data_IF_284576352235
#
_entry.id   IF_284576352235
#
_cell.length_a   1.000
_cell.length_b   1.000
_cell.length_c   1.000
_cell.angle_alpha   90.00
_cell.angle_beta   90.00
_cell.angle_gamma   90.00
#
_symmetry.space_group_name_H-M   'P 1'
#
loop_
_entity.id
_entity.type
_entity.pdbx_description
1 polymer ?
#
# COMPACT_ATOMS: atom_id res chain seq x y z
N UNK A 1 7.15 -2.65 14.74
CA UNK A 1 6.86 -1.38 14.26
C UNK A 1 6.92 -0.40 15.88
N UNK A 2 7.38 0.29 16.06
CA UNK A 2 6.99 1.78 17.07
C UNK A 2 5.77 2.07 17.73
N UNK A 3 5.53 2.03 18.70
CA UNK A 3 3.61 2.20 19.24
C UNK A 3 4.39 3.26 19.94
N UNK A 4 5.77 3.52 20.26
CA UNK A 4 6.46 5.00 21.34
C UNK A 4 6.92 5.79 20.19
N UNK A 5 7.39 5.67 18.59
CA UNK A 5 7.48 7.13 18.19
C UNK A 5 6.38 7.41 17.96
N UNK A 6 6.44 8.73 17.05
CA UNK A 6 4.79 9.30 16.30
C UNK A 6 5.34 9.35 15.31
N UNK A 7 5.80 7.88 14.84
CA UNK A 7 5.50 7.38 13.20
C UNK A 7 4.21 6.59 12.62
N UNK A 8 3.79 6.84 11.54
CA UNK A 8 2.64 6.19 10.85
C UNK A 8 3.71 5.80 9.52
N UNK A 9 2.86 4.85 9.24
CA UNK A 9 3.03 4.37 7.88
C UNK A 9 2.26 4.20 6.31
N UNK A 10 1.97 5.00 5.75
CA UNK A 10 1.04 5.32 4.48
C UNK A 10 1.18 4.18 3.53
N UNK A 11 0.75 3.57 3.23
CA UNK A 11 0.70 2.76 1.85
C UNK A 11 -0.25 2.38 1.10
N UNK A 12 -0.13 2.73 -0.43
CA UNK A 12 -0.38 2.83 -1.57
C UNK A 12 -0.86 1.73 -2.06
N UNK A 13 -2.12 0.77 -2.34
CA UNK A 13 -2.76 -0.50 -2.67
C UNK A 13 -3.22 -0.46 -4.52
N UNK A 14 -2.70 -1.34 -5.31
CA UNK A 14 -3.36 -1.04 -6.91
C UNK A 14 -2.43 -0.53 -7.92
N UNK A 15 -1.61 0.38 -7.44
CA UNK A 15 -0.51 0.96 -8.61
C UNK A 15 0.42 0.07 -9.01
N UNK A 16 0.90 0.87 -10.01
CA UNK A 16 1.39 2.13 -10.13
C UNK A 16 0.23 2.36 -11.61
N UNK A 17 -0.51 3.73 -11.83
CA UNK A 17 -1.28 3.98 -12.67
C UNK A 17 -0.75 5.56 -12.94
N UNK A 18 -0.87 5.73 -14.22
CA UNK A 18 -0.11 6.71 -14.80
C UNK A 18 -0.40 8.07 -14.29
N UNK A 19 -1.36 8.69 -14.16
CA UNK A 19 -2.38 9.81 -13.62
C UNK A 19 -2.02 9.94 -12.04
N UNK A 20 -2.31 8.92 -11.23
CA UNK A 20 -2.42 8.89 -9.65
C UNK A 20 -1.11 8.96 -9.06
N UNK A 21 -0.19 7.96 -9.59
CA UNK A 21 1.13 7.94 -8.72
C UNK A 21 1.50 8.78 -8.57
N UNK A 22 2.28 10.02 -9.81
CA UNK A 22 2.46 10.61 -9.89
C UNK A 22 2.23 11.83 -8.98
N UNK A 23 0.76 12.34 -8.80
CA UNK A 23 0.34 12.93 -8.00
C UNK A 23 0.72 12.73 -6.53
N UNK A 24 0.36 11.35 -5.92
CA UNK A 24 0.84 10.47 -4.91
C UNK A 24 2.42 10.95 -4.61
N UNK A 25 3.39 10.58 -5.65
CA UNK A 25 4.75 11.26 -5.16
C UNK A 25 4.63 12.66 -5.05
N UNK A 26 4.34 13.44 -5.50
CA UNK A 26 4.66 14.97 -5.98
C UNK A 26 3.89 14.88 -4.27
N UNK A 27 2.97 14.66 -3.87
CA UNK A 27 2.43 14.71 -2.50
C UNK A 27 3.36 14.40 -1.15
N UNK A 28 4.16 13.20 -1.05
CA UNK A 28 4.93 12.99 0.07
C UNK A 28 6.09 13.52 -0.29
N UNK A 29 6.26 14.43 -1.49
CA UNK A 29 7.85 14.54 -1.84
C UNK A 29 8.12 16.29 -0.67
N UNK A 30 6.38 16.48 -0.93
CA UNK A 30 6.54 17.66 -0.37
C UNK A 30 6.53 17.70 1.39
N UNK A 31 6.27 16.48 2.33
CA UNK A 31 6.57 16.10 3.49
C UNK A 31 7.64 15.36 3.74
N UNK A 32 8.38 15.38 2.91
CA UNK A 32 9.56 14.07 3.14
C UNK A 32 9.15 13.12 3.46
N UNK A 33 7.93 12.43 3.17
CA UNK A 33 7.09 11.19 3.52
C UNK A 33 7.99 9.95 2.73
N UNK A 34 8.17 9.02 3.27
CA UNK A 34 8.29 7.80 2.62
C UNK A 34 7.40 7.30 2.96
N UNK A 35 7.09 6.13 1.76
CA UNK A 35 5.59 4.81 1.92
C UNK A 35 5.83 3.88 1.22
N UNK A 36 5.11 2.74 1.75
CA UNK A 36 4.87 1.44 0.67
C UNK A 36 3.88 1.43 -0.19
N UNK A 37 4.41 1.07 -1.53
CA UNK A 37 3.51 0.66 -2.50
C UNK A 37 3.36 -0.68 -2.51
N UNK A 38 2.34 -1.25 -2.38
CA UNK A 38 1.82 -2.49 -2.79
C UNK A 38 0.87 -2.53 -4.27
N UNK A 39 2.28 -3.04 -5.27
CA UNK A 39 2.13 -2.89 -6.94
C UNK A 39 1.22 -4.08 -7.04
N UNK A 40 0.58 -4.00 -8.30
CA UNK A 40 -0.04 -5.15 -8.77
C UNK A 40 0.90 -5.37 -10.23
N UNK A 41 1.42 -6.38 -10.51
CA UNK A 41 2.46 -7.01 -11.28
C UNK A 41 1.98 -6.60 -12.45
N UNK A 42 0.39 -6.46 -13.04
CA UNK A 42 0.59 -5.82 -14.46
C UNK A 42 0.43 -4.71 -14.81
N UNK A 43 0.50 -4.20 -13.71
CA UNK A 43 0.59 -2.68 -13.43
C UNK A 43 2.10 -2.10 -13.75
N UNK A 44 2.60 -3.21 -12.93
CA UNK A 44 4.11 -2.55 -13.15
C UNK A 44 4.59 -3.25 -14.32
N UNK A 45 4.51 -4.00 -15.22
CA UNK A 45 4.87 -4.23 -16.51
C UNK A 45 4.02 -2.95 -17.49
N UNK A 46 3.09 -2.42 -17.47
CA UNK A 46 2.33 -1.47 -18.22
C UNK A 46 3.39 0.00 -17.85
N UNK A 47 3.49 -0.14 -17.02
CA UNK A 47 4.35 0.98 -16.62
C UNK A 47 4.94 1.29 -15.97
N UNK A 48 6.17 0.36 -16.63
CA UNK A 48 7.54 0.07 -15.70
C UNK A 48 8.60 1.42 -15.19
N UNK A 49 8.72 2.69 -16.36
CA UNK A 49 9.35 3.80 -16.15
C UNK A 49 8.79 4.52 -15.07
N UNK A 50 7.45 4.09 -14.32
CA UNK A 50 6.56 4.94 -13.44
C UNK A 50 7.01 4.24 -12.05
N UNK A 51 6.72 2.93 -12.22
CA UNK A 51 7.86 1.97 -11.08
C UNK A 51 8.60 2.24 -10.41
N UNK A 52 10.21 2.61 -11.78
CA UNK A 52 11.50 2.58 -11.45
C UNK A 52 11.73 4.34 -10.46
N UNK A 53 10.14 5.37 -10.87
CA UNK A 53 10.24 6.41 -10.02
C UNK A 53 9.96 6.61 -8.63
N UNK A 54 9.22 5.28 -8.53
CA UNK A 54 8.78 5.09 -7.38
C UNK A 54 9.73 4.42 -6.17
N UNK A 55 10.41 3.94 -6.68
CA UNK A 55 11.80 3.31 -6.33
C UNK A 55 12.54 4.18 -5.92
N UNK A 56 12.83 4.81 -7.03
CA UNK A 56 14.26 6.08 -7.33
C UNK A 56 13.58 6.60 -5.94
N UNK A 57 12.39 7.02 -5.63
CA UNK A 57 12.03 8.27 -4.99
C UNK A 57 12.85 7.65 -3.81
N UNK A 58 12.71 6.15 -3.20
CA UNK A 58 13.10 5.60 -1.68
C UNK A 58 11.95 5.35 -1.06
N UNK A 59 10.91 4.84 -1.94
CA UNK A 59 9.76 4.26 -1.06
C UNK A 59 9.62 2.34 -1.51
N UNK A 60 9.44 2.00 -0.29
CA UNK A 60 9.30 0.62 -0.01
C UNK A 60 8.07 0.13 -0.98
N UNK A 61 8.53 -0.70 -1.71
CA UNK A 61 7.51 -1.95 -2.89
C UNK A 61 7.21 -3.43 -2.60
N UNK A 62 5.76 -3.35 -2.22
CA UNK A 62 5.17 -4.89 -1.95
C UNK A 62 4.68 -5.56 -2.76
N UNK A 63 4.51 -6.69 -3.29
CA UNK A 63 3.62 -6.98 -4.17
C UNK A 63 2.18 -7.30 -3.37
N UNK A 64 1.46 -7.18 -4.52
CA UNK A 64 -0.21 -7.51 -4.40
C UNK A 64 -0.83 -8.23 -5.51
N UNK A 65 -0.39 -9.32 -5.85
CA UNK A 65 -0.13 -10.15 -7.22
C UNK A 65 -0.51 -9.64 -8.32
N UNK A 66 -0.19 -10.39 -9.21
CA UNK A 66 -0.19 -10.15 -10.95
C UNK A 66 -1.43 -9.72 -11.21
N UNK A 67 -2.42 -10.49 -10.85
CA UNK A 67 -3.67 -9.88 -11.54
C UNK A 67 -4.87 -9.46 -10.48
N UNK A 68 -4.33 -8.65 -9.08
CA UNK A 68 -5.04 -8.40 -8.38
C UNK A 68 -6.29 -9.37 -7.64
N UNK A 69 -5.61 -10.60 -7.53
CA UNK A 69 -6.79 -12.01 -6.94
C UNK A 69 -6.95 -12.12 -6.01
N UNK A 70 -8.56 -12.13 -5.77
CA UNK A 70 -8.93 -12.21 -4.36
C UNK A 70 -8.76 -13.58 -4.19
N UNK A 71 -8.26 -13.94 -3.04
CA UNK A 71 -7.55 -15.17 -2.61
C UNK A 71 -8.73 -16.27 -1.83
N UNK A 72 -10.04 -15.31 -1.70
CA UNK A 72 -11.18 -16.67 -1.33
C UNK A 72 -11.92 -16.73 -2.32
N UNK A 73 -11.56 -16.41 -3.77
CA UNK A 73 -11.95 -16.87 -4.87
C UNK A 73 -11.53 -18.01 -5.93
N UNK A 74 -9.95 -18.16 -5.53
CA UNK A 74 -9.48 -18.72 -6.46
C UNK A 74 -8.58 -19.68 -5.39
N UNK A 75 -8.20 -21.10 -5.68
CA UNK A 75 -7.51 -22.41 -5.66
C UNK A 75 -6.15 -21.90 -5.31
N UNK A 76 -5.31 -22.30 -4.25
CA UNK A 76 -4.32 -21.99 -3.75
C UNK A 76 -2.84 -22.16 -4.82
N UNK A 77 -3.32 -23.35 -5.89
CA UNK A 77 -1.85 -23.19 -6.78
C UNK A 77 -1.87 -21.77 -7.63
N UNK A 78 -3.40 -21.47 -8.34
CA UNK A 78 -3.50 -20.46 -9.10
C UNK A 78 -3.48 -19.03 -8.57
N UNK A 79 -3.39 -18.95 -6.79
CA UNK A 79 -3.40 -17.80 -5.83
C UNK A 79 -1.55 -17.67 -6.03
N UNK A 80 -0.72 -18.97 -5.64
CA UNK A 80 0.32 -18.92 -5.17
C UNK A 80 1.13 -18.56 -6.42
N UNK A 81 0.61 -18.91 -7.74
CA UNK A 81 1.67 -18.44 -9.03
C UNK A 81 1.14 -17.26 -9.52
N UNK A 82 0.21 -16.86 -9.22
CA UNK A 82 -0.25 -15.37 -9.39
C UNK A 82 0.50 -14.46 -8.56
N UNK A 83 0.67 -14.48 -7.10
CA UNK A 83 1.71 -13.91 -6.53
C UNK A 83 3.22 -14.33 -6.75
N UNK A 84 4.02 -15.52 -7.33
CA UNK A 84 5.18 -15.74 -7.77
C UNK A 84 5.39 -14.97 -8.65
N UNK A 85 4.54 -14.77 -9.97
CA UNK A 85 4.61 -13.82 -10.89
C UNK A 85 4.65 -12.39 -10.88
N UNK A 86 4.07 -12.01 -9.70
CA UNK A 86 4.36 -10.62 -9.40
C UNK A 86 5.96 -10.36 -8.90
N UNK A 87 5.64 -11.49 -8.04
CA UNK A 87 7.41 -11.23 -7.51
C UNK A 87 8.80 -11.42 -8.61
N UNK A 88 8.68 -11.61 -9.81
CA UNK A 88 9.37 -11.38 -10.65
C UNK A 88 9.68 -9.66 -10.66
N UNK A 89 9.13 -8.68 -10.27
CA UNK A 89 9.56 -7.49 -10.42
C UNK A 89 9.64 -6.71 -9.58
N UNK A 90 9.50 -7.41 -7.89
CA UNK A 90 9.45 -7.03 -6.95
C UNK A 90 10.04 -7.71 -6.05
N UNK A 91 11.59 -7.21 -4.81
CA UNK A 91 12.37 -8.09 -3.88
C UNK A 91 12.41 -7.66 -2.58
N UNK A 92 11.06 -6.68 -2.30
CA UNK A 92 10.96 -6.91 -1.17
C UNK A 92 10.73 -7.84 0.43
N UNK A 93 10.12 -9.01 -0.20
CA UNK A 93 9.38 -9.59 1.02
C UNK A 93 8.14 -9.74 1.26
N UNK A 94 7.78 -8.23 1.19
CA UNK A 94 6.41 -7.88 1.27
C UNK A 94 5.27 -8.38 0.61
N UNK A 95 4.17 -8.43 1.46
CA UNK A 95 3.10 -9.07 0.57
C UNK A 95 1.60 -8.48 1.48
N UNK A 96 0.83 -8.02 0.62
CA UNK A 96 -0.75 -7.73 0.76
C UNK A 96 -1.65 -8.55 0.02
N UNK A 97 -2.33 -9.01 0.29
CA UNK A 97 -3.55 -9.90 -0.30
C UNK A 97 -4.65 -8.64 -0.62
N UNK A 98 -4.86 -8.64 -2.00
CA UNK A 98 -6.25 -7.90 -2.47
C UNK A 98 -7.30 -7.90 -1.57
N UNK A 99 -8.12 -7.07 -1.37
CA UNK A 99 -9.72 -6.84 -0.42
C UNK A 99 -8.91 -7.12 0.82
N UNK A 100 -7.97 -7.51 1.15
CA UNK A 100 -7.62 -7.78 2.34
C UNK A 100 -8.24 -9.53 2.95
N UNK A 101 -8.31 -10.29 1.33
CA UNK A 101 -8.69 -11.84 1.29
C UNK A 101 -7.79 -12.59 0.68
N UNK A 102 -7.26 -13.67 2.35
CA UNK A 102 -6.55 -14.87 2.32
C UNK A 102 -7.29 -15.61 2.91
N UNK A 103 -7.00 -17.27 2.25
CA UNK A 103 -7.03 -18.46 3.45
C UNK A 103 -5.82 -18.61 4.25
N UNK A 104 -6.32 -19.24 5.32
CA UNK A 104 -5.60 -20.17 6.12
C UNK A 104 -4.40 -20.71 5.16
N UNK A 105 -4.48 -21.91 4.09
CA UNK A 105 -3.97 -22.38 3.13
C UNK A 105 -3.18 -21.51 2.79
N UNK A 106 -3.52 -20.34 2.32
CA UNK A 106 -2.15 -19.49 1.12
C UNK A 106 -1.27 -18.91 2.64
N UNK A 107 -2.14 -18.22 3.85
CA UNK A 107 -1.16 -17.84 4.55
C UNK A 107 0.23 -18.76 4.88
N UNK A 108 -0.35 -20.38 5.22
CA UNK A 108 1.04 -21.03 5.43
C UNK A 108 1.85 -21.32 4.47
N UNK A 109 1.51 -20.84 3.29
CA UNK A 109 2.25 -21.66 2.16
C UNK A 109 3.23 -20.08 1.81
N UNK A 110 2.85 -18.92 2.20
CA UNK A 110 3.39 -17.79 1.58
C UNK A 110 4.00 -17.36 3.08
N UNK A 111 4.00 -17.24 3.89
CA UNK A 111 4.57 -16.70 5.25
C UNK A 111 6.03 -17.23 5.26
N UNK A 112 6.65 -18.19 4.78
CA UNK A 112 8.13 -18.72 4.61
C UNK A 112 9.15 -17.32 3.53
N UNK A 113 7.98 -17.23 2.78
CA UNK A 113 8.71 -16.10 2.01
C UNK A 113 8.46 -14.75 2.04
N UNK A 114 7.22 -14.64 2.53
CA UNK A 114 6.41 -13.39 2.64
C UNK A 114 6.02 -12.63 4.07
N UNK A 115 6.36 -11.43 4.44
CA UNK A 115 5.65 -10.90 5.37
C UNK A 115 4.15 -10.34 4.95
N UNK A 116 3.41 -11.25 5.40
CA UNK A 116 1.82 -10.49 5.10
C UNK A 116 1.19 -9.21 5.92
N UNK A 117 1.49 -7.90 5.36
CA UNK A 117 0.88 -7.06 5.51
C UNK A 117 -0.19 -6.67 5.50
N UNK A 118 -1.36 -6.37 6.92
CA UNK A 118 -2.27 -5.51 6.87
C UNK A 118 -2.72 -4.29 7.44
N UNK A 119 -3.54 -4.06 7.86
CA UNK A 119 -3.69 -2.85 8.07
C UNK A 119 -4.53 -2.09 9.58
N UNK A 120 -4.37 -1.15 10.27
CA UNK A 120 -5.53 -1.18 11.54
C UNK A 120 -6.08 0.50 11.13
N UNK A 121 -6.07 0.99 9.69
CA UNK A 121 -6.25 2.43 9.17
C UNK A 121 -7.01 2.12 7.86
N UNK A 122 -8.26 2.13 7.54
CA UNK A 122 -8.77 2.31 6.45
C UNK A 122 -9.35 3.68 5.47
N UNK A 123 -8.65 4.00 4.77
CA UNK A 123 -9.66 5.66 4.28
C UNK A 123 -10.50 5.51 3.77
N UNK A 124 -11.18 4.26 2.94
CA UNK A 124 -11.91 3.80 1.87
C UNK A 124 -12.32 4.57 0.90
N UNK A 125 -10.71 4.90 0.27
CA UNK A 125 -10.59 6.59 -0.73
C UNK A 125 -11.31 5.52 -2.35
N UNK A 126 -11.06 4.42 -1.74
CA UNK A 126 -11.75 3.57 -3.56
C UNK A 126 -12.88 3.56 -3.44
N UNK A 127 -13.72 3.52 -2.75
CA UNK A 127 -15.80 3.50 -2.22
C UNK A 127 -16.15 4.80 -2.74
N UNK A 128 -16.47 4.53 -4.18
CA UNK A 128 -17.15 5.87 -4.75
C UNK A 128 -18.43 6.61 -4.31
N UNK A 129 -18.97 5.92 -3.08
CA UNK A 129 -20.15 6.67 -2.54
C UNK A 129 -19.46 6.92 -0.69
N UNK A 130 -18.32 6.83 -0.72
CA UNK A 130 -17.84 7.74 0.49
C UNK A 130 -17.36 9.17 -0.18
N UNK A 131 -17.37 10.25 0.70
CA UNK A 131 -16.96 11.50 0.11
C UNK A 131 -15.39 11.71 1.01
N UNK A 132 -14.77 12.82 0.21
CA UNK A 132 -13.40 12.89 0.47
C UNK A 132 -13.19 13.14 2.18
N UNK A 133 -14.50 14.36 2.91
CA UNK A 133 -14.20 14.41 4.17
C UNK A 133 -14.51 13.21 4.85
N UNK A 134 -15.60 12.24 4.76
CA UNK A 134 -15.59 10.66 5.68
C UNK A 134 -13.98 9.99 5.61
N UNK A 135 -13.89 10.40 4.33
CA UNK A 135 -12.30 9.29 4.29
C UNK A 135 -10.92 10.26 5.05
N UNK A 136 -11.11 11.15 5.43
CA UNK A 136 -10.49 12.27 6.22
C UNK A 136 -10.69 11.70 7.31
N UNK A 137 -12.10 11.50 7.88
CA UNK A 137 -12.41 11.18 9.73
C UNK A 137 -12.31 9.76 9.54
N UNK A 138 -12.15 8.75 8.30
CA UNK A 138 -12.04 7.66 8.79
C UNK A 138 -10.36 7.12 9.53
N UNK A 139 -9.55 7.92 8.47
CA UNK A 139 -7.98 7.90 8.73
C UNK A 139 -8.03 8.59 10.01
N UNK A 140 -8.20 10.27 10.78
CA UNK A 140 -8.31 11.14 11.88
C UNK A 140 -8.89 10.45 12.97
N UNK A 141 -9.85 9.27 12.94
CA UNK A 141 -10.22 9.41 14.11
C UNK A 141 -9.58 7.99 14.89
N UNK A 142 -9.23 7.24 13.60
CA UNK A 142 -8.16 5.80 14.23
C UNK A 142 -6.88 6.04 14.15
N UNK A 143 -6.06 7.08 13.71
CA UNK A 143 -4.48 6.72 13.53
C UNK A 143 -4.11 7.07 14.97
N UNK A 144 -2.97 6.64 15.51
CA UNK A 144 -2.04 6.67 16.69
C UNK A 144 -0.14 6.04 16.11
N UNK A 145 0.34 6.32 16.61
CA UNK A 145 1.95 6.17 16.87
C UNK A 145 1.89 4.28 16.00
N UNK A 146 2.50 3.98 15.09
CA UNK A 146 2.84 2.62 14.16
C UNK A 146 1.64 2.42 13.88
N UNK A 147 0.34 3.33 13.42
CA UNK A 147 -0.52 3.04 12.27
C UNK A 147 0.10 2.78 11.07
N UNK A 148 -0.74 1.32 10.31
CA UNK A 148 -0.75 1.16 9.20
C UNK A 148 -1.83 1.42 8.31
N UNK A 149 -1.89 3.02 7.48
CA UNK A 149 -2.80 3.84 6.87
C UNK A 149 -3.29 3.32 5.35
N UNK A 150 -4.07 2.77 5.04
CA UNK A 150 -4.30 2.31 3.30
C UNK A 150 -5.13 3.50 2.53
N UNK A 151 -4.57 3.74 1.61
CA UNK A 151 -5.01 4.80 0.71
C UNK A 151 -4.56 3.44 -0.91
N UNK A 152 -5.08 4.13 -2.35
CA UNK A 152 -5.13 3.46 -3.51
C UNK A 152 -4.74 4.40 -4.26
N UNK A 153 -3.68 4.42 -5.16
CA UNK A 153 -2.90 5.19 -6.09
C UNK A 153 -3.46 4.24 -7.19
N UNK A 154 -4.70 4.46 -7.52
CA UNK A 154 -5.97 3.71 -8.34
C UNK A 154 -6.78 5.06 -8.96
N UNK A 155 -7.03 5.12 -10.18
CA UNK A 155 -8.15 6.00 -10.98
C UNK A 155 -8.83 5.94 -10.60
N UNK A 156 -9.87 4.50 -9.34
CA UNK A 156 -11.14 4.95 -9.09
C UNK A 156 -10.78 5.44 -7.49
N UNK A 157 -9.85 5.51 -6.66
CA UNK A 157 -9.55 6.29 -5.61
C UNK A 157 -9.46 7.63 -5.82
N UNK A 158 -8.95 8.20 -7.35
CA UNK A 158 -8.48 9.39 -7.17
C UNK A 158 -9.18 10.54 -6.58
N UNK A 159 -10.43 10.80 -7.10
CA UNK A 159 -11.40 11.53 -6.25
C UNK A 159 -11.36 11.98 -5.19
N UNK A 160 -11.43 10.47 -4.45
CA UNK A 160 -11.61 10.97 -2.86
C UNK A 160 -9.77 10.96 -2.22
N UNK A 161 -8.71 10.37 -2.63
CA UNK A 161 -7.41 10.14 -2.33
C UNK A 161 -6.94 11.80 -2.55
N UNK A 162 -7.08 12.67 -3.76
CA UNK A 162 -6.79 14.75 -4.28
C UNK A 162 -7.06 14.82 -3.06
N UNK A 163 -8.34 14.83 -2.26
CA UNK A 163 -8.60 16.10 -1.26
C UNK A 163 -7.60 15.06 0.12
N UNK A 164 -7.76 14.05 0.45
CA UNK A 164 -7.71 13.20 1.49
C UNK A 164 -6.22 13.39 1.94
N UNK A 165 -5.19 12.62 0.82
CA UNK A 165 -4.17 12.50 1.15
C UNK A 165 -3.26 13.90 1.30
N UNK A 166 -3.48 14.84 0.41
CA UNK A 166 -3.18 15.88 1.07
C UNK A 166 -3.29 16.75 2.72
N UNK A 167 -4.54 16.80 3.10
CA UNK A 167 -4.64 16.92 4.49
C UNK A 167 -4.39 16.17 5.25
N UNK A 168 -4.24 15.19 5.29
CA UNK A 168 -4.16 13.80 6.33
C UNK A 168 -2.68 14.25 6.18
N UNK A 169 -1.65 14.51 5.10
CA UNK A 169 -0.16 14.48 5.43
C UNK A 169 -0.35 15.85 6.35
N UNK A 170 -1.02 17.01 5.76
CA UNK A 170 -0.67 18.42 6.72
C UNK A 170 -1.03 17.86 7.86
N UNK A 171 -2.09 17.56 8.91
CA UNK A 171 -2.68 17.10 9.92
C UNK A 171 -1.65 16.42 10.72
N UNK A 172 -1.13 15.15 9.61
CA UNK A 172 -0.66 14.51 11.00
C UNK A 172 1.03 15.16 10.71
N UNK A 173 1.46 15.77 9.97
CA UNK A 173 3.08 16.31 9.86
C UNK A 173 2.22 17.86 11.68
N UNK A 174 1.50 18.37 11.35
CA UNK A 174 1.15 19.20 12.49
C UNK A 174 1.05 18.81 13.84
N UNK A 175 0.42 17.58 14.34
CA UNK A 175 0.45 16.70 14.98
C UNK A 175 2.24 16.11 15.73
N UNK A 176 3.27 16.18 14.84
CA UNK A 176 4.28 15.79 15.52
C UNK A 176 4.86 14.33 14.87
N UNK A 177 3.74 13.66 13.92
CA UNK A 177 4.25 12.64 13.06
C UNK A 177 5.06 12.66 11.95
N UNK A 178 6.24 12.00 11.79
CA UNK A 178 6.66 11.58 10.74
C UNK A 178 6.37 10.18 10.17
N UNK A 179 6.78 9.89 8.76
CA UNK A 179 6.27 9.17 7.64
C UNK A 179 7.28 7.90 7.24
N UNK A 180 6.87 6.90 7.37
CA UNK A 180 8.43 6.21 7.09
C UNK A 180 7.64 4.69 6.27
N UNK A 181 8.22 4.10 5.29
CA UNK A 181 8.11 2.90 5.05
C UNK A 181 8.37 1.47 5.93
N UNK A 182 7.31 0.75 5.43
CA UNK A 182 7.45 -0.07 6.51
C UNK A 182 9.23 -0.91 5.55
N UNK A 183 9.56 -1.23 6.74
CA UNK A 183 10.71 -1.97 6.46
C UNK A 183 10.38 -3.49 5.34
N UNK A 184 11.70 -3.16 4.92
CA UNK A 184 11.66 -4.19 3.68
C UNK A 184 11.58 -6.19 4.75
N UNK A 185 10.77 -6.87 4.80
CA UNK A 185 10.93 -8.57 5.22
C UNK A 185 12.19 -9.35 4.19
N UNK A 186 13.46 -9.62 4.99
CA UNK A 186 13.93 -10.81 5.11
C UNK A 186 13.28 -11.78 5.62
N UNK A 187 13.38 -12.74 4.96
CA UNK A 187 13.49 -14.14 5.81
C UNK A 187 14.59 -14.84 6.06
N UNK A 188 14.61 -15.00 7.81
CA UNK A 188 16.15 -15.62 8.23
C UNK A 188 16.00 -17.05 7.75
N UNK A 189 17.47 -16.98 7.19
CA UNK A 189 18.00 -18.18 6.79
C UNK A 189 18.12 -19.39 7.53
#
# INVERSE_FOLDING_TARGET
>A
MSVHEPIVYLTFDDGPDPEVTPFVLSQLKKWNALATFFCIGNNIEKHQQLFNQVVAAGHQIGNHTQNHLNGWSNNLNTYLTDVEQCSTHISSGLFRPPYGKITLKQIRSLRSKWQIVMWDVLSYDFETKVSPTACIQNVMQHVRPGSIIVFHDSKKAFKNLSETLPFVLEKLSAEGYSFKAIPPYRPQQ
#
